data_IF_323078816293
#
_entry.id   IF_323078816293
#
_cell.length_a   1.000
_cell.length_b   1.000
_cell.length_c   1.000
_cell.angle_alpha   90.00
_cell.angle_beta   90.00
_cell.angle_gamma   90.00
#
_symmetry.space_group_name_H-M   'P 1'
#
loop_
_entity.id
_entity.type
_entity.pdbx_description
1 polymer ?
#
# COMPACT_ATOMS: atom_id res chain seq x y z
N UNK A 1 -54.87 -70.58 27.13
CA UNK A 1 -55.38 -69.51 27.93
C UNK A 1 -54.42 -68.45 27.33
N UNK A 2 -54.54 -67.20 27.11
CA UNK A 2 -53.39 -66.13 27.31
C UNK A 2 -53.59 -65.67 28.32
N UNK A 3 -52.17 -64.89 29.01
CA UNK A 3 -52.58 -64.23 30.11
C UNK A 3 -51.53 -63.25 30.01
N UNK A 4 -51.91 -61.81 29.71
CA UNK A 4 -51.41 -60.44 29.89
C UNK A 4 -50.19 -60.29 30.37
N UNK A 5 -49.43 -59.36 29.52
CA UNK A 5 -48.70 -58.59 29.96
C UNK A 5 -48.61 -57.61 30.77
N UNK A 6 -47.13 -56.94 31.70
CA UNK A 6 -47.24 -55.82 32.56
C UNK A 6 -45.91 -55.41 31.79
N UNK A 7 -46.12 -54.71 31.10
CA UNK A 7 -44.76 -53.76 30.82
C UNK A 7 -44.53 -52.90 32.16
N UNK A 8 -42.81 -52.59 32.50
CA UNK A 8 -42.76 -51.70 33.38
C UNK A 8 -42.47 -50.30 32.65
N UNK A 9 -42.92 -49.19 33.08
CA UNK A 9 -42.98 -47.91 32.41
C UNK A 9 -41.26 -47.34 33.10
N UNK A 10 -40.52 -47.52 32.73
CA UNK A 10 -39.34 -46.54 32.56
C UNK A 10 -39.59 -45.49 32.62
N UNK A 11 -39.20 -44.42 34.00
CA UNK A 11 -39.77 -42.77 33.93
C UNK A 11 -38.64 -42.62 33.38
N UNK A 12 -38.33 -41.58 32.18
CA UNK A 12 -37.47 -40.77 31.09
C UNK A 12 -37.70 -39.63 32.68
N UNK A 13 -36.47 -39.82 33.39
CA UNK A 13 -35.70 -38.70 34.17
C UNK A 13 -35.71 -37.70 33.03
N UNK A 14 -35.69 -36.23 33.03
CA UNK A 14 -35.88 -34.75 32.41
C UNK A 14 -34.50 -34.22 33.36
N UNK A 15 -33.45 -34.32 32.62
CA UNK A 15 -32.50 -33.18 33.11
C UNK A 15 -32.71 -32.48 33.26
N UNK A 16 -33.16 -31.50 34.60
CA UNK A 16 -33.22 -30.36 34.48
C UNK A 16 -32.18 -29.10 34.71
N UNK A 17 -31.73 -28.42 32.80
CA UNK A 17 -30.44 -27.82 32.65
C UNK A 17 -30.39 -26.80 33.67
N UNK A 18 -29.45 -26.10 34.80
CA UNK A 18 -29.52 -25.37 35.62
C UNK A 18 -29.23 -24.07 34.55
N UNK A 19 -29.90 -22.84 34.70
CA UNK A 19 -29.60 -22.25 33.63
C UNK A 19 -29.26 -21.18 34.72
N UNK A 20 -27.50 -21.20 34.25
CA UNK A 20 -26.84 -20.15 35.56
C UNK A 20 -26.84 -18.52 34.46
N UNK A 21 -27.93 -17.48 35.52
CA UNK A 21 -27.64 -16.24 35.42
C UNK A 21 -26.97 -15.84 35.68
N UNK A 22 -25.33 -15.31 34.69
CA UNK A 22 -24.42 -14.27 35.02
C UNK A 22 -24.72 -12.83 34.98
N UNK A 23 -24.95 -12.54 35.96
CA UNK A 23 -24.82 -10.87 36.05
C UNK A 23 -23.18 -10.06 35.00
N UNK A 24 -23.88 -9.95 33.56
CA UNK A 24 -22.87 -8.98 32.56
C UNK A 24 -22.60 -7.52 33.11
N UNK A 25 -23.30 -6.96 33.93
CA UNK A 25 -23.72 -5.52 34.25
C UNK A 25 -21.97 -5.06 34.06
N UNK A 26 -21.49 -5.99 35.06
CA UNK A 26 -19.95 -5.22 35.35
C UNK A 26 -18.86 -5.77 34.61
N UNK A 27 -19.40 -6.47 33.61
CA UNK A 27 -18.23 -7.17 32.08
C UNK A 27 -18.32 -5.97 30.88
N UNK A 28 -19.63 -5.48 31.09
CA UNK A 28 -20.27 -4.66 30.34
C UNK A 28 -19.69 -2.91 29.93
N UNK A 29 -19.99 -2.62 31.79
CA UNK A 29 -19.42 -1.75 32.27
C UNK A 29 -17.85 -1.26 31.73
N UNK A 30 -17.17 -2.43 32.32
CA UNK A 30 -15.53 -2.86 31.69
C UNK A 30 -15.14 -2.66 30.05
N UNK A 31 -15.61 -3.55 29.28
CA UNK A 31 -15.98 -3.64 28.03
C UNK A 31 -16.04 -1.57 27.56
N UNK A 32 -17.01 -1.27 27.92
CA UNK A 32 -17.08 0.07 27.53
C UNK A 32 -16.12 0.83 28.05
N UNK A 33 -15.56 1.26 29.21
CA UNK A 33 -14.60 2.01 29.81
C UNK A 33 -13.31 1.75 28.70
N UNK A 34 -12.93 0.28 27.85
CA UNK A 34 -12.15 0.20 27.34
C UNK A 34 -12.55 1.04 25.97
N UNK A 35 -13.24 0.45 25.23
CA UNK A 35 -13.85 0.99 24.12
C UNK A 35 -13.70 2.49 23.95
N UNK A 36 -13.88 3.36 25.06
CA UNK A 36 -13.59 4.68 25.17
C UNK A 36 -12.51 5.23 24.96
N UNK A 37 -11.28 4.33 25.85
CA UNK A 37 -10.07 4.45 26.12
C UNK A 37 -9.39 4.25 24.64
N UNK A 38 -9.79 2.96 23.90
CA UNK A 38 -8.76 2.93 22.83
C UNK A 38 -9.35 3.97 21.61
N UNK A 39 -10.86 4.04 21.78
CA UNK A 39 -11.28 5.68 20.88
C UNK A 39 -10.34 6.86 20.85
N UNK A 40 -10.19 7.20 22.45
CA UNK A 40 -9.40 8.60 22.98
C UNK A 40 -7.94 8.40 21.93
N UNK A 41 -7.26 7.17 22.24
CA UNK A 41 -6.02 6.61 21.69
C UNK A 41 -6.12 7.00 19.89
N UNK A 42 -6.94 5.94 19.10
CA UNK A 42 -7.41 6.25 17.84
C UNK A 42 -7.40 7.99 17.17
N UNK A 43 -8.31 8.48 18.35
CA UNK A 43 -8.45 9.84 17.59
C UNK A 43 -7.48 10.99 17.92
N UNK A 44 -6.62 10.61 18.89
CA UNK A 44 -4.99 11.27 19.42
C UNK A 44 -4.09 10.78 17.93
N UNK A 45 -4.00 9.74 17.67
CA UNK A 45 -3.17 9.36 16.80
C UNK A 45 -3.58 9.40 15.32
N UNK A 46 -4.53 9.63 15.23
CA UNK A 46 -5.29 10.32 13.58
C UNK A 46 -5.37 11.64 13.24
N UNK A 47 -5.03 12.23 14.61
CA UNK A 47 -5.27 13.93 14.99
C UNK A 47 -3.99 14.60 14.29
N UNK A 48 -2.57 13.40 14.94
CA UNK A 48 -1.27 13.11 15.00
C UNK A 48 -1.23 12.95 13.09
N UNK A 49 -1.42 11.87 12.74
CA UNK A 49 -1.71 11.71 11.32
C UNK A 49 -1.86 12.90 10.62
N UNK A 50 -3.51 13.80 10.53
CA UNK A 50 -3.94 14.87 9.72
C UNK A 50 -2.84 15.77 10.07
N UNK A 51 -2.50 16.30 10.87
CA UNK A 51 -1.66 17.70 11.37
C UNK A 51 -0.38 16.99 10.63
N UNK A 52 0.29 16.24 10.64
CA UNK A 52 1.49 15.80 10.26
C UNK A 52 1.36 16.13 8.70
N UNK A 53 0.33 15.59 7.90
CA UNK A 53 0.20 15.12 6.45
C UNK A 53 -0.44 17.16 6.05
N UNK A 54 -1.32 17.69 6.62
CA UNK A 54 -1.82 18.28 6.36
C UNK A 54 -1.41 20.04 6.42
N UNK A 55 -0.30 19.66 7.62
CA UNK A 55 -0.12 21.52 8.11
C UNK A 55 1.23 21.26 8.28
N UNK A 56 2.16 19.64 8.58
CA UNK A 56 3.83 19.89 9.34
C UNK A 56 4.27 19.93 7.83
N UNK A 57 3.61 18.92 6.61
CA UNK A 57 4.56 18.54 5.95
C UNK A 57 4.13 19.85 4.73
N UNK A 58 3.60 20.47 4.40
CA UNK A 58 2.74 21.56 3.73
C UNK A 58 4.06 22.75 4.35
N UNK A 59 4.19 22.77 5.70
CA UNK A 59 4.82 23.96 6.03
C UNK A 59 6.22 23.25 5.84
N UNK A 60 6.86 22.33 6.00
CA UNK A 60 8.17 21.95 5.59
C UNK A 60 8.57 22.43 4.44
N UNK A 61 7.90 21.59 3.65
CA UNK A 61 7.93 22.23 2.06
C UNK A 61 7.77 23.69 1.55
N UNK A 62 7.11 24.65 2.39
CA UNK A 62 7.27 25.98 1.59
C UNK A 62 8.77 26.49 2.78
N UNK A 63 9.01 26.23 3.71
CA UNK A 63 9.94 26.61 4.21
C UNK A 63 11.43 26.25 3.60
N UNK A 64 11.03 25.02 3.03
CA UNK A 64 12.89 24.46 2.49
C UNK A 64 12.73 25.16 0.99
N UNK A 65 11.38 25.34 0.17
CA UNK A 65 11.83 26.69 -0.79
C UNK A 65 11.86 27.91 -0.48
N UNK A 66 11.55 28.37 0.59
CA UNK A 66 11.91 29.92 1.23
C UNK A 66 13.17 29.28 2.05
N UNK A 67 13.87 28.90 2.34
CA UNK A 67 15.58 29.07 2.67
C UNK A 67 16.87 28.83 1.77
N UNK A 68 16.52 27.51 0.54
CA UNK A 68 17.28 27.52 -0.55
C UNK A 68 16.81 27.37 -1.55
N UNK A 69 16.25 28.33 -2.21
CA UNK A 69 15.15 28.19 -3.43
C UNK A 69 16.17 28.13 -4.65
N UNK A 70 17.60 28.10 -4.85
CA UNK A 70 18.63 28.06 -5.94
C UNK A 70 18.83 26.74 -5.97
N UNK A 71 19.17 26.08 -5.03
CA UNK A 71 19.63 24.39 -4.39
C UNK A 71 18.83 23.78 -5.08
N UNK A 72 17.50 23.92 -4.71
CA UNK A 72 16.27 23.22 -4.81
C UNK A 72 16.21 23.07 -6.62
N UNK A 73 16.15 24.49 -7.08
CA UNK A 73 15.81 24.65 -8.48
C UNK A 73 17.09 23.68 -9.31
N UNK A 74 18.38 23.58 -8.92
CA UNK A 74 19.30 23.19 -9.28
C UNK A 74 19.41 21.72 -9.76
N UNK A 75 19.26 20.94 -7.85
CA UNK A 75 18.46 19.59 -8.11
C UNK A 75 17.55 18.82 -8.92
N UNK A 76 16.58 19.78 -8.81
CA UNK A 76 15.17 19.56 -9.97
C UNK A 76 16.24 19.66 -11.47
N UNK A 77 16.85 20.32 -12.16
CA UNK A 77 17.16 20.70 -13.41
C UNK A 77 18.09 19.22 -13.62
N UNK A 78 18.81 18.71 -12.74
CA UNK A 78 19.73 17.91 -12.85
C UNK A 78 19.41 16.71 -13.19
N UNK A 79 17.94 16.53 -12.19
CA UNK A 79 17.22 14.91 -11.95
C UNK A 79 16.31 15.04 -13.11
N UNK A 80 15.79 16.31 -13.58
CA UNK A 80 15.03 16.26 -14.73
C UNK A 80 16.09 16.03 -15.91
N UNK A 81 17.21 16.73 -16.19
CA UNK A 81 18.08 16.17 -17.14
C UNK A 81 18.37 14.61 -16.96
N UNK A 82 19.14 13.60 -16.05
CA UNK A 82 19.07 12.63 -15.29
C UNK A 82 18.01 11.34 -16.04
N UNK A 83 16.66 12.27 -15.81
CA UNK A 83 15.38 11.33 -15.98
C UNK A 83 15.10 11.42 -17.71
N UNK A 84 15.08 12.67 -18.22
CA UNK A 84 15.83 12.60 -19.83
C UNK A 84 16.64 11.64 -20.54
N UNK A 85 17.73 11.43 -20.12
CA UNK A 85 19.11 10.91 -20.59
C UNK A 85 18.67 9.31 -20.04
N UNK A 86 18.16 8.92 -19.00
CA UNK A 86 17.75 7.83 -18.38
C UNK A 86 16.35 7.20 -19.49
N UNK A 87 15.82 7.75 -20.00
CA UNK A 87 14.50 7.47 -20.64
C UNK A 87 15.04 7.10 -22.08
N UNK A 88 16.41 7.98 -22.26
CA UNK A 88 16.41 7.93 -23.83
C UNK A 88 17.38 6.87 -24.01
N UNK A 89 18.59 6.18 -22.70
CA UNK A 89 19.17 5.02 -23.12
C UNK A 89 18.46 3.74 -22.80
N UNK A 90 17.42 4.10 -21.46
CA UNK A 90 16.10 2.66 -22.19
C UNK A 90 15.69 2.48 -23.22
N UNK A 91 14.72 3.88 -23.81
CA UNK A 91 14.21 3.49 -24.87
C UNK A 91 15.51 2.56 -26.22
N UNK A 92 16.79 2.97 -26.43
CA UNK A 92 17.83 2.63 -27.17
C UNK A 92 17.91 1.30 -26.76
N UNK A 93 17.76 0.60 -25.62
CA UNK A 93 18.29 -0.39 -24.87
C UNK A 93 17.46 -1.59 -25.67
N UNK A 94 15.69 -1.01 -25.12
CA UNK A 94 14.84 -2.02 -25.53
C UNK A 94 14.57 -2.01 -27.07
N UNK A 95 14.99 -1.40 -28.46
CA UNK A 95 15.37 -1.23 -29.44
C UNK A 95 16.34 -2.32 -30.19
N UNK A 96 17.54 -1.80 -29.61
CA UNK A 96 18.80 -2.95 -29.53
C UNK A 96 18.06 -3.94 -28.92
N UNK A 97 17.86 -4.59 -28.18
CA UNK A 97 17.30 -5.65 -27.46
C UNK A 97 16.09 -6.49 -28.27
N UNK A 98 15.04 -5.57 -28.91
CA UNK A 98 14.22 -5.81 -29.74
C UNK A 98 14.80 -6.57 -31.39
N UNK A 99 15.51 -5.56 -31.53
CA UNK A 99 15.85 -5.87 -32.97
C UNK A 99 17.03 -6.62 -32.95
N UNK A 100 17.75 -6.92 -32.12
CA UNK A 100 18.48 -8.44 -31.88
C UNK A 100 20.33 -7.21 -32.15
N UNK A 101 20.29 -6.42 -32.11
CA UNK A 101 21.65 -5.18 -32.35
C UNK A 101 21.81 -4.92 -31.27
N UNK A 102 23.44 -4.16 -30.94
CA UNK A 102 24.18 -3.58 -29.79
C UNK A 102 23.60 -2.11 -29.74
N UNK A 103 23.30 -2.04 -28.34
CA UNK A 103 22.87 -0.02 -28.54
C UNK A 103 23.83 0.45 -29.33
N UNK A 104 24.92 0.30 -29.06
CA UNK A 104 25.72 1.35 -30.23
C UNK A 104 25.05 1.31 -31.50
N UNK A 105 25.30 0.11 -32.32
CA UNK A 105 24.62 0.51 -33.50
C UNK A 105 23.35 0.91 -33.90
N UNK A 106 22.57 1.07 -33.04
CA UNK A 106 21.43 1.65 -33.00
C UNK A 106 21.40 3.01 -32.89
N UNK A 107 22.57 3.32 -31.73
CA UNK A 107 22.25 5.05 -31.34
C UNK A 107 23.11 5.48 -32.92
N UNK A 108 23.91 4.48 -33.47
CA UNK A 108 24.42 5.51 -34.54
C UNK A 108 23.55 5.24 -35.66
N UNK A 109 22.96 4.55 -35.47
CA UNK A 109 22.03 4.82 -37.29
C UNK A 109 21.21 5.94 -36.94
N UNK A 110 20.67 5.88 -35.40
CA UNK A 110 19.62 7.42 -35.15
C UNK A 110 20.46 8.50 -34.71
N UNK A 111 21.73 8.77 -35.36
CA UNK A 111 22.45 9.84 -34.88
C UNK A 111 22.44 10.47 -33.13
N UNK A 112 21.54 9.89 -32.74
CA UNK A 112 21.37 10.54 -31.52
C UNK A 112 19.86 10.67 -30.61
N UNK A 113 18.94 10.26 -32.50
CA UNK A 113 17.48 10.71 -31.60
C UNK A 113 16.87 9.19 -31.89
N UNK A 114 16.57 8.33 -30.80
CA UNK A 114 16.16 7.17 -30.95
C UNK A 114 14.55 7.19 -31.79
N UNK A 115 14.34 5.59 -32.45
CA UNK A 115 13.26 5.71 -33.28
C UNK A 115 12.16 6.19 -32.30
N UNK A 116 11.21 7.03 -32.72
CA UNK A 116 9.75 6.56 -31.77
C UNK A 116 9.19 5.28 -31.88
N UNK A 117 9.67 4.57 -31.19
CA UNK A 117 8.56 3.72 -30.99
C UNK A 117 7.23 4.26 -31.60
N UNK A 118 6.56 3.91 -32.04
CA UNK A 118 5.03 3.86 -31.94
C UNK A 118 4.86 3.32 -30.36
N UNK A 119 4.18 3.61 -29.75
CA UNK A 119 3.91 2.82 -28.84
C UNK A 119 2.77 1.81 -29.30
N UNK A 120 3.27 0.82 -29.47
CA UNK A 120 1.91 -0.21 -30.64
C UNK A 120 1.20 -0.29 -28.89
N UNK A 121 -0.16 0.34 -29.33
CA UNK A 121 -1.18 0.75 -28.28
C UNK A 121 -1.33 -0.61 -28.10
N UNK A 122 -1.42 -0.95 -26.84
CA UNK A 122 -2.09 -2.38 -25.99
C UNK A 122 -3.32 -2.13 -25.97
N UNK A 123 -3.79 -1.60 -26.77
CA UNK A 123 -5.38 -1.21 -27.35
C UNK A 123 -6.09 -3.21 -27.42
N UNK A 124 -4.66 -4.07 -26.93
CA UNK A 124 -5.34 -5.34 -27.11
C UNK A 124 -6.25 -5.42 -25.46
N UNK A 125 -6.20 -4.21 -24.45
CA UNK A 125 -7.23 -4.14 -23.73
C UNK A 125 -7.78 -2.39 -23.50
N UNK A 126 -7.94 -1.65 -24.42
CA UNK A 126 -8.93 -0.78 -24.90
C UNK A 126 -10.23 -1.01 -24.66
N UNK A 127 -10.68 -1.05 -23.00
CA UNK A 127 -12.12 -1.49 -22.98
C UNK A 127 -12.87 0.02 -23.03
N UNK A 128 -13.79 -0.37 -24.38
CA UNK A 128 -14.18 0.58 -25.14
C UNK A 128 -15.11 1.25 -23.98
N UNK A 129 -15.05 2.43 -24.03
CA UNK A 129 -15.92 3.46 -23.20
C UNK A 129 -17.49 3.17 -23.47
N UNK A 130 -18.19 2.54 -23.32
CA UNK A 130 -19.97 2.25 -23.46
C UNK A 130 -20.44 1.22 -24.46
N UNK A 131 -19.64 -0.41 -24.25
CA UNK A 131 -20.03 -1.41 -24.89
C UNK A 131 -20.95 -2.68 -23.11
N UNK A 132 -21.98 -2.99 -23.34
CA UNK A 132 -22.40 -3.66 -22.53
C UNK A 132 -21.70 -4.80 -21.92
N UNK A 133 -21.53 -4.59 -20.50
CA UNK A 133 -20.48 -5.59 -19.64
C UNK A 133 -20.59 -6.23 -18.50
N UNK A 134 -21.88 -6.81 -18.65
CA UNK A 134 -22.47 -7.30 -17.18
C UNK A 134 -22.64 -8.98 -17.61
N UNK A 135 -22.04 -9.25 -18.97
CA UNK A 135 -22.41 -10.75 -19.44
C UNK A 135 -21.01 -11.30 -19.75
N UNK A 136 -19.81 -10.85 -19.97
CA UNK A 136 -18.94 -11.69 -19.88
C UNK A 136 -17.95 -11.20 -19.35
N UNK A 137 -18.10 -11.00 -17.85
CA UNK A 137 -16.97 -10.86 -16.35
C UNK A 137 -17.45 -12.16 -15.90
N UNK A 138 -18.90 -12.60 -16.10
CA UNK A 138 -19.22 -13.92 -15.76
C UNK A 138 -18.80 -15.17 -15.79
N UNK A 139 -18.50 -15.23 -17.52
CA UNK A 139 -18.11 -16.35 -18.42
C UNK A 139 -16.57 -16.45 -17.59
N UNK A 140 -15.89 -15.47 -17.44
CA UNK A 140 -14.14 -15.72 -17.53
C UNK A 140 -13.99 -16.03 -15.44
N UNK A 141 -14.90 -15.36 -14.69
CA UNK A 141 -14.67 -15.68 -13.43
C UNK A 141 -15.10 -17.40 -13.03
N UNK A 142 -16.01 -18.53 -14.01
CA UNK A 142 -16.42 -19.47 -13.75
C UNK A 142 -15.59 -20.08 -14.24
N UNK A 143 -15.00 -20.13 -15.68
CA UNK A 143 -13.43 -21.11 -15.97
C UNK A 143 -12.22 -20.71 -15.13
N UNK A 144 -12.02 -19.84 -14.02
CA UNK A 144 -10.62 -20.19 -13.04
C UNK A 144 -11.09 -20.55 -11.78
N UNK A 145 -12.62 -20.85 -11.64
CA UNK A 145 -12.96 -21.43 -10.60
C UNK A 145 -13.09 -23.28 -10.41
N UNK A 146 -12.93 -23.42 -11.80
CA UNK A 146 -12.63 -24.87 -12.35
C UNK A 146 -11.52 -25.67 -12.02
N UNK A 147 -10.55 -24.47 -12.23
CA UNK A 147 -8.96 -25.30 -12.19
C UNK A 147 -8.41 -25.36 -10.89
N UNK A 148 -8.69 -24.96 -9.96
CA UNK A 148 -7.92 -24.91 -8.80
C UNK A 148 -9.08 -25.74 -7.75
N UNK A 149 -10.36 -25.95 -8.08
CA UNK A 149 -11.38 -26.28 -7.13
C UNK A 149 -11.36 -28.13 -7.07
N UNK A 150 -10.59 -28.62 -7.19
CA UNK A 150 -10.23 -30.11 -6.54
C UNK A 150 -9.22 -30.72 -5.51
N UNK A 151 -9.26 -30.35 -4.10
CA UNK A 151 -8.41 -31.26 -3.15
C UNK A 151 -8.95 -31.83 -2.22
N UNK A 152 -9.18 -33.32 -2.84
CA UNK A 152 -10.38 -34.11 -2.31
C UNK A 152 -9.41 -34.24 -0.73
N UNK A 153 -10.10 -34.64 0.89
CA UNK A 153 -10.10 -34.92 1.93
C UNK A 153 -9.12 -36.15 1.88
N UNK A 154 -8.27 -36.28 2.66
CA UNK A 154 -7.55 -37.60 3.32
C UNK A 154 -7.20 -37.39 4.74
N UNK A 155 -8.28 -38.02 5.46
CA UNK A 155 -8.12 -37.98 7.11
C UNK A 155 -7.03 -39.43 7.31
N UNK A 156 -6.71 -39.80 8.38
CA UNK A 156 -6.32 -40.46 9.25
C UNK A 156 -4.73 -40.31 9.72
N UNK A 157 -5.46 -40.65 11.20
CA UNK A 157 -3.93 -41.20 12.47
C UNK A 157 -2.65 -40.90 12.53
N UNK A 158 -3.03 -40.77 14.26
CA UNK A 158 -1.78 -40.53 15.24
C UNK A 158 -0.16 -41.40 14.92
N UNK A 159 0.42 -40.62 16.09
CA UNK A 159 2.08 -40.69 16.03
C UNK A 159 2.60 -41.67 16.51
N UNK A 160 4.10 -41.86 17.24
CA UNK A 160 4.79 -40.93 17.28
C UNK A 160 6.82 -41.08 16.70
N UNK A 161 7.19 -40.60 17.24
CA UNK A 161 8.66 -40.84 17.90
C UNK A 161 9.96 -39.92 17.85
N UNK A 162 10.61 -39.14 18.50
CA UNK A 162 12.20 -38.86 18.56
C UNK A 162 13.12 -38.10 17.53
N UNK A 163 13.56 -37.24 18.46
CA UNK A 163 14.70 -36.86 18.30
C UNK A 163 15.92 -36.02 17.19
N UNK A 164 16.06 -35.09 17.85
CA UNK A 164 17.69 -34.10 17.48
C UNK A 164 18.18 -33.87 16.21
N UNK A 165 17.90 -32.79 15.51
CA UNK A 165 19.22 -31.62 15.86
C UNK A 165 19.11 -30.41 14.82
N UNK A 166 20.35 -29.91 15.11
CA UNK A 166 20.49 -28.44 14.29
C UNK A 166 21.14 -28.83 13.02
N UNK A 167 20.54 -28.14 11.64
CA UNK A 167 21.61 -26.85 11.39
C UNK A 167 20.70 -26.06 10.34
N UNK A 168 20.48 -24.65 10.79
CA UNK A 168 21.61 -23.81 9.61
C UNK A 168 21.49 -24.33 8.42
N UNK A 169 20.72 -23.41 7.87
CA UNK A 169 20.37 -23.44 6.03
C UNK A 169 19.42 -22.46 5.44
N UNK A 170 19.86 -21.32 4.88
CA UNK A 170 19.38 -20.31 4.20
C UNK A 170 18.51 -20.74 3.17
N UNK A 171 17.49 -20.51 3.08
CA UNK A 171 16.60 -19.83 1.67
C UNK A 171 15.42 -18.87 1.96
N UNK A 172 15.84 -17.72 0.90
CA UNK A 172 14.71 -17.03 0.56
C UNK A 172 14.13 -17.25 -0.07
N UNK A 173 12.43 -17.17 -0.19
CA UNK A 173 11.41 -16.97 -0.83
C UNK A 173 10.47 -16.32 -0.39
N UNK A 174 10.80 -14.68 -0.57
CA UNK A 174 9.95 -14.09 -1.78
C UNK A 174 8.47 -14.64 -2.40
N UNK A 175 8.03 -14.15 -0.93
CA UNK A 175 6.31 -13.71 -1.37
C UNK A 175 6.29 -12.35 -1.17
N UNK A 176 6.56 -11.01 -1.93
CA UNK A 176 5.03 -10.90 -3.06
C UNK A 176 3.99 -11.20 -2.77
N UNK A 177 3.48 -10.09 -1.82
CA UNK A 177 2.81 -8.89 -1.76
C UNK A 177 1.96 -8.92 -3.56
N UNK A 178 1.22 -9.26 -3.18
CA UNK A 178 0.00 -9.24 -3.99
C UNK A 178 -1.33 -9.48 -3.24
N UNK A 179 -2.18 -8.57 -3.27
CA UNK A 179 -3.31 -9.13 -2.17
C UNK A 179 -4.01 -7.94 -1.37
N UNK A 180 -2.94 -6.56 -0.66
CA UNK A 180 -4.01 -6.09 0.13
C UNK A 180 -4.68 -4.81 -0.22
N UNK A 181 -4.58 -4.76 -1.84
CA UNK A 181 -5.20 -3.16 -2.11
C UNK A 181 -7.11 -3.26 -2.44
N UNK A 182 -7.30 -5.02 -3.01
CA UNK A 182 -8.64 -4.87 -2.91
C UNK A 182 -9.47 -5.41 -1.98
N UNK A 183 -8.97 -5.90 -0.63
CA UNK A 183 -9.79 -5.76 0.16
C UNK A 183 -10.09 -4.59 1.36
N UNK A 184 -9.10 -3.67 1.12
CA UNK A 184 -8.86 -2.15 1.79
C UNK A 184 -10.36 -1.60 1.15
N UNK A 185 -9.78 -1.56 -0.62
CA UNK A 185 -11.43 -0.69 -0.99
C UNK A 185 -12.27 -1.44 -1.05
N UNK A 186 -12.91 -2.61 -1.24
CA UNK A 186 -14.09 -3.28 -0.43
C UNK A 186 -14.27 -2.95 0.83
N UNK A 187 -13.60 -3.20 1.36
CA UNK A 187 -14.11 -2.60 2.76
C UNK A 187 -14.63 -0.75 2.82
N UNK A 188 -13.58 -0.33 2.47
CA UNK A 188 -14.00 1.24 2.76
C UNK A 188 -15.46 1.60 1.45
N UNK A 189 -15.57 1.04 0.58
CA UNK A 189 -16.66 1.24 -0.69
C UNK A 189 -18.60 0.23 0.56
N UNK A 190 -17.90 -0.69 1.87
CA UNK A 190 -18.89 -0.82 1.97
C UNK A 190 -19.27 0.13 3.17
N UNK A 191 -17.91 0.07 4.18
CA UNK A 191 -18.24 1.22 4.70
C UNK A 191 -18.97 2.93 4.60
N UNK A 192 -18.42 3.33 3.35
CA UNK A 192 -18.99 4.43 2.95
C UNK A 192 -20.47 3.93 2.23
N UNK A 193 -20.60 2.76 1.64
CA UNK A 193 -22.16 2.30 1.38
C UNK A 193 -23.39 2.63 2.38
N UNK A 194 -22.78 1.86 3.55
CA UNK A 194 -23.55 1.42 5.63
C UNK A 194 -23.80 2.75 5.73
N UNK A 195 -22.77 4.01 5.49
CA UNK A 195 -22.83 5.17 6.08
C UNK A 195 -23.88 6.41 5.09
N UNK A 196 -23.64 6.14 3.83
CA UNK A 196 -24.18 6.97 3.04
C UNK A 196 -25.79 6.26 3.25
N UNK A 197 -25.87 5.11 3.46
CA UNK A 197 -27.68 4.25 3.56
C UNK A 197 -27.94 5.43 4.97
N UNK A 198 -27.37 5.33 5.51
CA UNK A 198 -27.85 5.54 6.85
C UNK A 198 -27.95 7.33 7.09
N UNK A 199 -27.15 7.99 6.73
CA UNK A 199 -27.41 9.38 6.58
C UNK A 199 -27.63 9.92 5.64
N UNK A 200 -28.57 8.84 4.73
CA UNK A 200 -29.36 9.48 3.43
C UNK A 200 -30.96 10.75 3.92
N UNK A 201 -30.77 11.91 3.48
CA UNK A 201 -32.17 12.39 3.87
C UNK A 201 -33.60 11.96 3.58
N UNK A 202 -33.54 11.08 2.82
CA UNK A 202 -35.00 10.64 2.57
C UNK A 202 -35.11 9.22 3.56
N UNK A 203 -34.16 8.88 4.64
CA UNK A 203 -34.58 8.14 5.45
C UNK A 203 -34.84 8.96 6.83
N UNK A 204 -36.37 9.00 6.25
CA UNK A 204 -36.69 10.01 7.71
C UNK A 204 -36.12 9.68 9.05
N UNK A 205 -35.53 11.24 9.72
CA UNK A 205 -35.12 11.58 10.70
C UNK A 205 -35.09 13.14 10.70
N UNK A 206 -35.09 13.51 11.59
CA UNK A 206 -34.71 15.20 12.13
C UNK A 206 -33.29 15.59 10.85
N UNK A 207 -33.24 16.20 10.21
CA UNK A 207 -31.99 17.03 9.10
C UNK A 207 -31.18 17.46 10.21
N UNK A 208 -30.73 17.34 11.30
CA UNK A 208 -29.58 18.34 11.88
C UNK A 208 -28.47 18.64 11.40
N UNK A 209 -28.03 19.94 11.52
CA UNK A 209 -27.22 20.70 10.81
C UNK A 209 -25.78 20.25 11.22
N UNK A 210 -25.59 19.08 12.23
CA UNK A 210 -24.78 18.11 12.91
C UNK A 210 -24.58 16.88 11.82
N UNK A 211 -25.94 16.11 10.84
CA UNK A 211 -26.18 15.26 10.31
C UNK A 211 -25.66 16.08 8.93
N UNK A 212 -25.88 17.07 8.36
CA UNK A 212 -25.51 17.71 7.43
C UNK A 212 -23.79 17.75 7.03
N UNK A 213 -23.18 17.98 8.63
CA UNK A 213 -21.58 18.26 8.71
C UNK A 213 -21.22 16.82 8.06
N UNK A 214 -21.35 15.65 9.16
CA UNK A 214 -21.48 14.39 8.50
C UNK A 214 -21.36 14.11 7.29
N UNK A 215 -22.57 14.14 6.82
CA UNK A 215 -22.23 13.59 5.05
C UNK A 215 -21.44 14.54 5.01
N UNK A 216 -21.21 15.50 4.78
CA UNK A 216 -20.17 16.60 3.83
C UNK A 216 -18.96 15.86 4.09
N UNK A 217 -18.94 15.19 5.60
CA UNK A 217 -17.46 14.55 5.98
C UNK A 217 -17.14 13.44 5.43
N UNK A 218 -18.20 12.51 5.54
CA UNK A 218 -18.53 11.07 5.02
C UNK A 218 -17.97 11.22 3.18
N UNK A 219 -18.64 12.19 2.34
CA UNK A 219 -18.24 12.78 1.26
C UNK A 219 -16.84 13.17 0.75
N UNK A 220 -15.94 14.26 1.65
CA UNK A 220 -14.60 14.46 1.62
C UNK A 220 -13.81 12.98 2.10
N UNK A 221 -14.04 11.99 2.94
CA UNK A 221 -13.46 10.95 2.70
C UNK A 221 -13.17 9.73 2.34
N UNK A 222 -14.30 9.98 1.29
CA UNK A 222 -14.56 8.60 0.13
C UNK A 222 -13.87 9.68 -1.11
N UNK A 223 -13.76 10.70 -1.24
CA UNK A 223 -12.85 11.49 -2.26
C UNK A 223 -11.61 10.91 -1.99
N UNK A 224 -11.50 11.76 -0.61
CA UNK A 224 -9.72 10.99 -0.25
C UNK A 224 -9.23 9.68 -0.57
N UNK A 225 -10.13 8.75 -0.73
CA UNK A 225 -10.56 7.61 -0.51
C UNK A 225 -9.46 6.79 0.39
N UNK A 226 -9.78 7.57 1.82
CA UNK A 226 -9.36 7.35 3.22
C UNK A 226 -10.07 6.12 3.80
N UNK A 227 -10.20 4.98 3.59
CA UNK A 227 -10.93 3.64 4.12
C UNK A 227 -10.93 4.03 5.69
N UNK A 228 -9.64 4.96 6.72
CA UNK A 228 -9.37 4.83 7.80
C UNK A 228 -10.90 5.92 8.64
N UNK A 229 -10.61 7.51 7.15
CA UNK A 229 -11.35 8.29 7.93
C UNK A 229 -12.83 8.03 7.65
N UNK A 230 -13.22 7.01 6.63
CA UNK A 230 -14.84 6.43 6.95
C UNK A 230 -15.02 5.69 7.65
N UNK A 231 -14.14 4.72 8.34
CA UNK A 231 -14.45 4.00 9.74
C UNK A 231 -14.31 5.12 11.03
N UNK A 232 -13.68 5.65 10.89
CA UNK A 232 -14.25 6.42 12.01
C UNK A 232 -15.41 7.25 11.73
N UNK A 233 -15.78 8.16 10.79
CA UNK A 233 -17.51 8.44 10.32
C UNK A 233 -18.16 7.50 10.62
N UNK A 234 -18.45 6.08 10.49
CA UNK A 234 -19.14 5.41 10.75
C UNK A 234 -19.43 4.94 12.87
N UNK A 235 -18.44 4.75 13.14
CA UNK A 235 -17.89 4.65 14.48
C UNK A 235 -18.82 5.99 15.45
N UNK A 236 -18.25 6.99 14.65
CA UNK A 236 -18.94 8.55 15.51
C UNK A 236 -20.66 8.30 15.03
N UNK A 237 -21.04 8.21 14.01
CA UNK A 237 -22.26 8.03 13.78
C UNK A 237 -23.23 6.97 14.52
N UNK A 238 -22.75 5.68 14.62
CA UNK A 238 -23.05 4.59 15.74
C UNK A 238 -23.31 5.03 17.29
N UNK A 239 -22.47 5.88 17.80
CA UNK A 239 -22.96 6.77 18.97
C UNK A 239 -24.16 7.71 18.78
N UNK A 240 -24.12 8.88 18.09
CA UNK A 240 -24.75 9.73 17.96
C UNK A 240 -26.21 8.85 17.58
N UNK A 241 -26.20 7.75 16.44
CA UNK A 241 -27.59 7.04 16.61
C UNK A 241 -27.62 5.92 18.05
N UNK A 242 -27.25 6.29 18.89
CA UNK A 242 -27.50 4.98 20.24
C UNK A 242 -27.18 3.73 19.38
N UNK A 243 -26.52 3.22 18.96
CA UNK A 243 -26.70 1.81 18.74
C UNK A 243 -25.26 1.26 19.28
N UNK A 244 -24.39 1.95 19.90
CA UNK A 244 -23.81 1.34 20.95
C UNK A 244 -23.67 2.19 22.02
N UNK A 245 -24.34 1.29 23.32
CA UNK A 245 -24.06 1.63 24.30
C UNK A 245 -24.14 0.84 25.37
N UNK A 246 -23.62 1.38 26.94
CA UNK A 246 -22.72 0.44 27.55
C UNK A 246 -23.73 -0.65 28.23
N UNK A 247 -24.73 -0.59 27.29
CA UNK A 247 -26.03 -2.05 27.91
C UNK A 247 -26.08 -2.63 26.59
N UNK A 248 -25.04 -2.74 25.59
CA UNK A 248 -25.08 -3.47 24.14
C UNK A 248 -24.95 -4.77 24.83
N UNK A 249 -24.45 -5.63 23.41
CA UNK A 249 -24.11 -7.22 23.75
C UNK A 249 -22.80 -6.70 23.81
N UNK A 250 -22.16 -7.67 25.28
CA UNK A 250 -20.60 -7.99 24.80
C UNK A 250 -20.17 -8.34 23.85
N UNK A 251 -20.41 -8.91 23.32
CA UNK A 251 -20.08 -9.52 22.05
C UNK A 251 -19.68 -8.20 20.76
N UNK A 252 -20.91 -7.17 20.71
CA UNK A 252 -20.80 -6.13 19.61
C UNK A 252 -19.71 -5.35 21.06
N UNK A 253 -19.57 -4.85 21.70
CA UNK A 253 -18.21 -3.91 22.31
C UNK A 253 -16.98 -4.83 21.87
N UNK A 254 -16.53 -5.74 22.37
CA UNK A 254 -15.54 -6.46 22.03
C UNK A 254 -15.18 -6.74 20.31
N UNK A 255 -16.09 -6.94 19.85
CA UNK A 255 -15.74 -6.44 17.93
C UNK A 255 -15.45 -5.16 17.81
N UNK A 256 -16.47 -4.01 18.27
CA UNK A 256 -15.90 -2.33 18.06
C UNK A 256 -14.51 -2.39 18.72
N UNK A 257 -14.03 -2.84 19.94
CA UNK A 257 -12.99 -2.78 20.40
C UNK A 257 -11.80 -3.31 19.87
N UNK A 258 -12.08 -4.69 18.67
CA UNK A 258 -10.55 -5.29 18.32
C UNK A 258 -11.17 -4.22 16.79
N UNK A 259 -11.68 -3.79 16.02
CA UNK A 259 -11.60 -3.09 15.19
C UNK A 259 -10.75 -1.75 14.78
N UNK A 260 -11.05 -0.83 16.36
CA UNK A 260 -10.80 0.02 16.73
C UNK A 260 -9.16 0.03 17.04
N UNK A 261 -8.89 -1.03 17.96
CA UNK A 261 -7.65 -0.98 17.94
C UNK A 261 -6.78 -1.75 16.87
N UNK A 262 -7.38 -2.06 15.59
CA UNK A 262 -6.93 -2.44 14.29
C UNK A 262 -6.29 -1.52 13.42
N UNK A 263 -7.05 -0.46 13.49
CA UNK A 263 -7.33 1.51 12.42
C UNK A 263 -6.43 1.89 13.94
N UNK A 264 -6.16 1.74 15.17
CA UNK A 264 -4.88 2.52 15.62
C UNK A 264 -3.71 1.57 15.52
N UNK A 265 -3.36 0.79 15.27
CA UNK A 265 -2.03 0.22 15.46
C UNK A 265 -1.85 0.48 13.91
N UNK A 266 -2.46 0.51 13.10
CA UNK A 266 -2.50 1.20 11.28
C UNK A 266 -2.02 2.87 11.21
N UNK A 267 -2.84 3.42 12.51
CA UNK A 267 -2.58 5.22 12.52
C UNK A 267 -1.18 4.92 12.93
N UNK A 268 -0.38 3.98 13.79
CA UNK A 268 0.68 4.55 15.17
C UNK A 268 1.60 3.56 14.13
N UNK A 269 1.35 2.80 12.70
CA UNK A 269 2.79 2.60 12.00
C UNK A 269 2.80 3.40 10.96
N UNK A 270 2.14 3.99 10.34
CA UNK A 270 1.72 5.21 9.80
C UNK A 270 2.80 5.91 10.70
N UNK A 271 2.72 6.49 11.99
CA UNK A 271 3.21 7.45 12.75
C UNK A 271 4.73 7.20 12.65
N UNK A 272 4.99 5.97 12.81
CA UNK A 272 6.21 5.46 13.11
C UNK A 272 7.26 5.90 11.98
N UNK A 273 6.62 6.17 11.30
CA UNK A 273 7.54 6.26 9.57
C UNK A 273 7.54 8.01 9.56
N UNK A 274 6.27 8.42 9.82
CA UNK A 274 6.35 10.45 9.71
C UNK A 274 7.35 10.64 10.85
N UNK A 275 7.36 10.01 11.80
CA UNK A 275 8.44 10.72 12.85
C UNK A 275 9.95 10.55 12.68
N UNK A 276 10.47 9.63 11.53
CA UNK A 276 11.81 9.85 11.20
C UNK A 276 11.79 10.97 9.80
N UNK A 277 10.65 11.10 9.48
CA UNK A 277 10.67 12.42 8.66
C UNK A 277 11.09 13.80 9.31
N UNK A 278 12.02 14.66 8.65
CA UNK A 278 11.99 16.28 8.96
C UNK A 278 11.29 16.93 9.26
N UNK A 279 9.84 16.68 8.97
CA UNK A 279 8.62 17.64 8.46
C UNK A 279 8.16 17.29 9.37
N UNK A 280 8.19 15.64 10.72
CA UNK A 280 7.64 15.67 11.77
C UNK A 280 7.30 16.64 13.34
N UNK A 281 6.51 17.30 13.03
CA UNK A 281 5.78 18.37 14.44
C UNK A 281 6.44 19.50 13.96
N UNK A 282 6.92 19.95 12.32
CA UNK A 282 7.82 20.82 11.79
C UNK A 282 6.95 22.09 12.29
N UNK A 283 5.48 22.16 12.55
CA UNK A 283 4.48 23.74 12.81
C UNK A 283 4.79 23.88 13.99
N UNK A 284 4.86 22.16 15.77
CA UNK A 284 5.28 22.80 16.97
C UNK A 284 5.87 23.10 17.41
N UNK A 285 7.55 22.82 16.58
CA UNK A 285 8.91 22.79 17.11
C UNK A 285 9.50 24.43 17.14
N UNK A 286 10.46 24.61 17.99
CA UNK A 286 11.02 25.84 17.69
C UNK A 286 12.11 25.51 16.70
N UNK A 287 12.55 26.70 15.20
CA UNK A 287 13.33 26.39 14.19
C UNK A 287 14.73 26.62 15.03
N UNK A 288 15.56 26.24 14.36
CA UNK A 288 17.20 26.39 14.98
C UNK A 288 17.66 26.51 13.55
N UNK A 289 18.56 27.69 13.60
CA UNK A 289 19.63 28.34 12.42
C UNK A 289 20.32 26.44 12.11
N UNK A 290 21.03 25.43 12.91
CA UNK A 290 21.30 24.40 12.62
C UNK A 290 20.25 23.71 12.02
N UNK A 291 18.90 23.81 11.52
CA UNK A 291 17.92 22.77 10.58
C UNK A 291 18.57 23.41 9.52
N UNK A 292 18.37 24.75 9.00
CA UNK A 292 19.05 25.17 7.87
C UNK A 292 20.11 24.99 6.88
N UNK A 293 21.41 24.82 7.83
CA UNK A 293 22.64 24.33 7.85
C UNK A 293 22.58 22.51 7.68
N UNK A 294 21.78 21.83 8.22
CA UNK A 294 21.54 20.30 7.61
C UNK A 294 20.60 20.40 6.31
N UNK A 295 19.54 20.87 6.15
CA UNK A 295 19.03 21.21 4.80
C UNK A 295 19.88 21.55 3.64
N UNK A 296 21.11 22.59 3.81
CA UNK A 296 21.46 23.05 2.85
C UNK A 296 22.72 21.78 2.30
N UNK A 297 23.33 20.78 3.24
CA UNK A 297 23.96 20.42 3.57
C UNK A 297 23.17 19.10 2.65
N UNK A 298 22.59 18.43 2.89
CA UNK A 298 21.72 17.50 2.22
C UNK A 298 21.34 17.50 0.82
N UNK A 299 21.23 19.01 0.65
CA UNK A 299 20.93 19.39 -0.95
C UNK A 299 22.27 19.51 -1.28
N UNK A 300 23.41 20.10 -0.99
CA UNK A 300 24.50 19.80 -1.34
C UNK A 300 25.00 18.46 -1.86
N UNK A 301 24.97 17.58 -0.95
CA UNK A 301 25.05 16.05 -0.97
C UNK A 301 24.37 14.85 -2.01
N UNK A 302 22.82 15.81 -2.74
CA UNK A 302 22.12 15.59 -3.59
C UNK A 302 22.44 15.64 -4.66
N UNK A 303 22.85 17.11 -4.87
CA UNK A 303 23.37 17.96 -5.94
C UNK A 303 24.82 17.34 -6.47
N UNK A 304 25.72 16.57 -5.14
CA UNK A 304 26.93 15.67 -5.87
C UNK A 304 26.70 14.23 -6.55
N UNK A 305 25.36 13.70 -5.82
CA UNK A 305 25.36 12.65 -6.37
C UNK A 305 24.30 12.63 -7.94
N UNK A 306 23.65 13.55 -8.01
CA UNK A 306 22.98 13.58 -9.35
C UNK A 306 24.30 14.51 -10.31
N UNK A 307 24.84 14.95 -9.85
CA UNK A 307 26.41 15.18 -10.97
C UNK A 307 26.62 14.18 -11.23
N UNK A 308 27.20 13.57 -10.09
CA UNK A 308 27.44 11.80 -10.76
C UNK A 308 27.01 11.17 -11.49
N UNK A 309 25.77 10.73 -11.33
CA UNK A 309 24.84 9.93 -11.98
C UNK A 309 24.64 10.39 -13.35
N UNK A 310 24.34 12.06 -13.71
CA UNK A 310 24.37 12.64 -14.87
C UNK A 310 25.92 12.06 -15.70
N UNK A 311 26.86 12.25 -15.42
CA UNK A 311 28.17 11.83 -15.69
C UNK A 311 28.77 10.51 -16.63
N UNK A 312 28.09 9.91 -15.19
CA UNK A 312 27.54 8.55 -15.67
C UNK A 312 26.72 7.72 -17.25
N UNK A 313 25.76 8.70 -16.96
CA UNK A 313 24.58 8.48 -18.48
C UNK A 313 25.11 9.04 -19.26
N UNK A 314 25.91 10.92 -19.33
CA UNK A 314 26.80 11.08 -20.44
C UNK A 314 27.95 10.16 -20.84
N UNK A 315 28.66 9.83 -19.93
CA UNK A 315 29.32 8.81 -20.52
C UNK A 315 29.00 7.11 -21.18
N UNK A 316 27.59 6.76 -20.84
CA UNK A 316 27.57 5.84 -21.80
C UNK A 316 27.06 6.10 -22.68
N UNK A 317 25.94 7.27 -23.28
CA UNK A 317 26.10 7.91 -24.35
C UNK A 317 26.93 8.17 -25.41
N UNK A 318 27.95 8.83 -24.73
CA UNK A 318 29.25 8.98 -25.50
C UNK A 318 30.00 7.56 -25.99
N UNK A 319 30.19 7.14 -24.96
CA UNK A 319 30.57 5.27 -25.81
C UNK A 319 30.01 5.01 -26.91
N UNK A 320 28.46 5.28 -26.63
CA UNK A 320 27.44 4.82 -27.81
C UNK A 320 28.07 5.81 -28.96
N UNK A 321 28.20 6.91 -29.07
CA UNK A 321 28.68 8.03 -29.79
C UNK A 321 29.64 7.74 -30.74
N UNK A 322 30.83 6.74 -30.06
CA UNK A 322 32.27 6.52 -30.42
C UNK A 322 31.87 5.69 -32.22
N UNK A 323 32.63 6.88 -33.25
CA UNK A 323 32.69 5.78 -34.70
C UNK A 323 33.17 4.74 -34.43
N UNK A 324 32.39 3.52 -34.83
CA UNK A 324 32.66 2.14 -34.93
C UNK A 324 34.28 2.03 -35.43
N UNK A 325 34.57 2.82 -36.32
CA UNK A 325 35.74 2.56 -37.08
C UNK A 325 37.08 2.74 -36.32
N UNK A 326 36.76 3.37 -35.07
CA UNK A 326 37.96 3.90 -34.62
C UNK A 326 38.47 2.90 -33.57
N UNK A 327 37.66 2.38 -32.94
CA UNK A 327 38.05 1.57 -32.36
C UNK A 327 38.79 -0.11 -32.85
N UNK A 328 38.39 -0.06 -34.37
CA UNK A 328 38.80 -1.09 -34.89
C UNK A 328 40.42 -0.67 -35.59
N UNK A 329 40.90 0.64 -35.58
CA UNK A 329 41.91 0.98 -36.48
C UNK A 329 42.83 0.97 -35.28
N UNK A 330 42.55 1.12 -33.77
CA UNK A 330 43.52 1.12 -32.63
C UNK A 330 43.90 -0.60 -32.14
N UNK A 331 42.47 -1.09 -31.91
CA UNK A 331 43.24 -2.66 -32.72
C UNK A 331 44.61 -3.70 -33.27
N UNK A 332 44.20 -2.87 -34.64
CA UNK A 332 44.68 -3.30 -35.58
C UNK A 332 46.15 -2.47 -35.78
N UNK A 333 46.47 -1.13 -35.21
CA UNK A 333 47.31 -1.02 -34.40
C UNK A 333 48.32 -1.32 -33.13
N UNK A 334 47.45 -1.91 -32.37
CA UNK A 334 47.99 -2.30 -31.02
C UNK A 334 48.68 -3.74 -31.65
N UNK A 335 47.73 -5.05 -32.47
CA UNK A 335 48.52 -6.09 -32.79
C UNK A 335 49.58 -6.02 -33.84
N UNK A 336 49.83 -4.45 -34.48
CA UNK A 336 50.51 -4.39 -35.42
C UNK A 336 52.45 -4.33 -34.70
N UNK A 337 51.81 -4.12 -33.31
CA UNK A 337 53.08 -3.66 -32.92
C UNK A 337 53.45 -4.75 -32.00
N UNK A 338 52.80 -5.50 -31.40
CA UNK A 338 53.02 -7.01 -31.00
C UNK A 338 53.46 -7.60 -31.66
N UNK A 339 53.41 -8.05 -32.90
CA UNK A 339 54.17 -8.72 -33.93
C UNK A 339 55.48 -8.35 -34.00
N UNK A 340 55.39 -7.26 -34.27
CA UNK A 340 57.06 -6.60 -34.65
C UNK A 340 58.32 -6.62 -33.27
N UNK A 341 57.79 -7.07 -32.16
CA UNK A 341 58.39 -7.17 -31.25
C UNK A 341 59.03 -8.48 -30.97
N UNK A 342 58.89 -9.31 -31.54
CA UNK A 342 58.57 -11.22 -31.92
C UNK A 342 60.00 -11.51 -32.73
N UNK A 343 60.43 -11.08 -33.49
CA UNK A 343 61.02 -11.08 -34.79
C UNK A 343 62.47 -10.23 -34.75
N UNK A 344 62.97 -9.57 -34.02
CA UNK A 344 63.99 -8.77 -33.72
C UNK A 344 64.98 -9.27 -32.37
#
# INVERSE_FOLDING_TARGET
MRKRVRSGRRGTSVSHGILLTVDNAPLRRTAWARLQEVRRRLTKATADLHRHENEDTPAYVRWTYATCPAMISEVRELYARIQSLASLITRVEDYAFRTGRSPESVWQQYKGEPPELEEEDDDAFSIRPGGELDDEIEMLATEFDEEFGHKKERESDEPPDAARSRSVGTHVHRRSDLGSDSETGQSARDIYRRLVQQLHPDRGGEWTARRQALWHEVQQAWEARDADWLARLEAEHEIETDTLTVESALGRLYAAIREIEGARRDAERKLRQYRKTPAWRFTLRERKPADAVDLADQLRSDREHAQLHLKYLEQTLARWSRPVGQARAKRKADGFRSVLFELG
#
